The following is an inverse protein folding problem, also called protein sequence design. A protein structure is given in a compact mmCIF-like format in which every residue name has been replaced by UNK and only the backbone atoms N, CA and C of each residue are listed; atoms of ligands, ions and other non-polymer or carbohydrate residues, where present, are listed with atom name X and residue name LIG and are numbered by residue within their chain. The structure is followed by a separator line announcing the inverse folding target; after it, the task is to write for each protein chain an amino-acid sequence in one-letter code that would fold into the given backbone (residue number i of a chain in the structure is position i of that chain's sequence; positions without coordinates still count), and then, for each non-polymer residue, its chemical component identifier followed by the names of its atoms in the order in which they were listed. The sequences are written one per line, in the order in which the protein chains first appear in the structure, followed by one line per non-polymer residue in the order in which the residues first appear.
data_IF_612328572771
#
_entry.id   IF_612328572771
#
_cell.length_a   1.000
_cell.length_b   1.000
_cell.length_c   1.000
_cell.angle_alpha   90.00
_cell.angle_beta   90.00
_cell.angle_gamma   90.00
#
_symmetry.space_group_name_H-M   'P 1'
#
loop_
_entity.id
_entity.type
_entity.pdbx_description
1 polymer ?
#
# COMPACT_ATOMS: atom_id res chain seq x y z
N UNK A 1 11.90 4.83 24.43
CA UNK A 1 12.38 3.85 25.27
C UNK A 1 13.68 2.96 25.39
N UNK A 2 14.24 2.64 25.99
CA UNK A 2 15.83 1.99 26.40
C UNK A 2 15.94 0.85 25.93
N UNK A 3 15.46 -0.09 25.33
CA UNK A 3 15.05 -1.16 24.31
C UNK A 3 15.30 -0.58 23.24
N UNK A 4 14.80 0.15 22.76
CA UNK A 4 15.48 0.86 21.25
C UNK A 4 16.28 1.68 21.40
N UNK A 5 17.16 1.99 21.81
CA UNK A 5 18.59 2.99 22.15
C UNK A 5 19.44 1.77 21.86
N UNK A 6 19.63 0.47 22.96
CA UNK A 6 20.36 -0.39 23.03
C UNK A 6 20.71 -1.29 21.82
N UNK A 7 19.56 -1.23 20.72
CA UNK A 7 19.93 -1.44 19.31
C UNK A 7 19.52 -1.01 18.05
N UNK A 8 20.08 0.36 18.34
CA UNK A 8 20.19 1.47 17.77
C UNK A 8 20.49 1.25 15.68
N UNK A 9 21.11 0.50 15.65
CA UNK A 9 21.64 -0.06 14.06
C UNK A 9 20.55 -0.30 13.17
N UNK A 10 20.17 -2.10 14.02
CA UNK A 10 19.02 -2.94 13.02
C UNK A 10 17.56 -2.27 13.72
N UNK A 11 17.57 -2.12 14.92
CA UNK A 11 16.12 -1.64 15.13
C UNK A 11 15.51 -0.06 14.80
N UNK A 12 16.68 0.62 14.57
CA UNK A 12 16.26 1.87 14.14
C UNK A 12 15.18 1.80 12.63
N UNK A 13 16.10 1.22 12.19
CA UNK A 13 15.20 0.85 10.58
C UNK A 13 14.30 -0.11 10.49
N UNK A 14 14.03 -1.03 11.45
CA UNK A 14 12.68 -1.33 11.90
C UNK A 14 11.41 -1.03 12.54
N UNK A 15 12.12 -0.32 13.13
CA UNK A 15 11.22 0.95 13.80
C UNK A 15 10.32 1.91 12.69
N UNK A 16 11.64 2.77 11.83
CA UNK A 16 11.06 3.67 10.61
C UNK A 16 9.99 2.91 9.46
N UNK A 17 10.46 1.65 9.51
CA UNK A 17 9.17 0.54 8.19
C UNK A 17 7.77 0.47 9.66
N UNK A 18 8.01 0.27 10.81
CA UNK A 18 6.75 0.14 11.77
C UNK A 18 6.02 1.58 11.72
N UNK A 19 6.80 2.78 12.21
CA UNK A 19 5.87 3.74 11.87
C UNK A 19 5.61 4.20 10.08
N UNK A 20 6.02 3.53 9.05
CA UNK A 20 5.74 4.29 7.81
C UNK A 20 4.33 2.96 6.98
N UNK A 21 4.33 2.10 7.83
CA UNK A 21 3.61 0.69 7.83
C UNK A 21 1.86 1.34 8.85
N UNK A 22 2.37 2.20 9.85
CA UNK A 22 1.28 2.44 10.65
C UNK A 22 0.88 4.23 10.04
N UNK A 23 1.57 4.80 9.74
CA UNK A 23 0.91 6.15 8.37
C UNK A 23 0.36 5.37 7.58
N UNK A 24 0.38 4.68 6.72
CA UNK A 24 -0.01 3.90 6.10
C UNK A 24 -1.73 3.36 6.40
N UNK A 25 -1.70 2.66 7.26
CA UNK A 25 -3.01 1.94 8.21
C UNK A 25 -3.74 3.45 8.57
N UNK A 26 -3.33 4.28 8.95
CA UNK A 26 -4.44 5.36 9.35
C UNK A 26 -4.43 6.60 8.31
N UNK A 27 -3.84 6.19 7.10
CA UNK A 27 -4.37 7.13 5.62
C UNK A 27 -5.44 6.58 5.40
N UNK A 28 -6.36 7.58 5.16
CA UNK A 28 -7.49 6.75 5.08
C UNK A 28 -7.68 6.43 3.51
N UNK A 29 -6.99 7.18 2.70
CA UNK A 29 -6.93 6.74 1.28
C UNK A 29 -6.16 5.66 1.12
N UNK A 30 -5.54 5.20 1.36
CA UNK A 30 -4.34 3.82 1.28
C UNK A 30 -5.17 2.90 1.95
N UNK A 31 -5.88 2.39 3.13
CA UNK A 31 -7.01 1.94 3.29
C UNK A 31 -8.11 1.48 2.26
N UNK A 32 -8.69 2.68 1.82
CA UNK A 32 -9.79 2.34 0.96
C UNK A 32 -9.06 1.78 -0.47
N UNK A 33 -7.87 1.66 -0.97
CA UNK A 33 -7.28 1.74 -2.07
C UNK A 33 -6.65 0.04 -2.11
N UNK A 34 -6.13 -0.17 -0.85
CA UNK A 34 -6.11 -1.93 -0.33
C UNK A 34 -7.32 -2.50 -0.27
N UNK A 35 -8.64 -1.91 0.52
CA UNK A 35 -9.38 -2.52 -0.08
C UNK A 35 -10.31 -2.98 -0.84
N UNK A 36 -9.86 -2.05 -2.19
CA UNK A 36 -10.36 -2.07 -3.61
C UNK A 36 -9.27 -3.04 -4.45
N UNK A 37 -8.26 -3.60 -3.67
CA UNK A 37 -7.61 -4.36 -4.74
C UNK A 37 -7.82 -5.74 -3.86
N UNK A 38 -8.07 -5.73 -2.07
CA UNK A 38 -7.89 -7.59 -1.90
C UNK A 38 -9.27 -7.84 -1.84
N UNK A 39 -10.59 -6.70 -1.78
CA UNK A 39 -11.82 -7.29 -1.68
C UNK A 39 -12.58 -6.75 -2.74
N UNK A 40 -12.47 -6.29 -3.79
CA UNK A 40 -13.24 -5.59 -4.73
C UNK A 40 -12.71 -6.01 -6.17
N UNK A 41 -11.02 -6.93 -6.26
CA UNK A 41 -10.45 -7.13 -7.68
C UNK A 41 -10.01 -5.99 -8.46
N UNK A 42 -10.04 -4.86 -7.92
CA UNK A 42 -9.88 -3.40 -8.24
C UNK A 42 -8.20 -3.55 -8.83
N UNK A 43 -7.53 -4.16 -9.32
CA UNK A 43 -6.03 -4.28 -9.17
C UNK A 43 -5.29 -3.34 -10.16
N UNK A 44 -5.72 -2.41 -11.26
CA UNK A 44 -5.51 -1.46 -12.11
C UNK A 44 -5.56 -0.04 -11.59
N UNK A 45 -4.52 0.75 -12.16
CA UNK A 45 -4.81 2.29 -11.81
C UNK A 45 -6.31 2.60 -12.24
N UNK A 46 -6.59 2.58 -13.42
CA UNK A 46 -7.94 2.98 -13.78
C UNK A 46 -9.16 2.25 -13.07
N UNK A 47 -9.32 0.63 -12.91
CA UNK A 47 -10.37 0.20 -12.28
C UNK A 47 -10.35 1.18 -10.87
N UNK A 48 -9.46 1.14 -10.52
CA UNK A 48 -9.64 2.23 -8.86
C UNK A 48 -9.81 3.57 -8.74
N UNK A 49 -9.49 3.96 -9.88
CA UNK A 49 -10.07 5.08 -10.09
C UNK A 49 -11.70 5.37 -10.46
N UNK A 50 -11.94 4.44 -11.59
CA UNK A 50 -13.15 4.63 -12.22
C UNK A 50 -14.45 4.12 -10.71
N UNK A 51 -14.26 3.06 -9.80
CA UNK A 51 -15.06 2.28 -9.35
C UNK A 51 -14.88 2.85 -7.79
N UNK A 52 -14.12 3.83 -7.79
CA UNK A 52 -13.95 4.18 -6.33
C UNK A 52 -15.34 5.21 -5.82
N UNK A 53 -16.00 4.99 -4.67
CA UNK A 53 -17.04 5.68 -4.67
C UNK A 53 -16.56 6.60 -3.48
N UNK A 54 -15.47 7.14 -3.21
CA UNK A 54 -15.08 8.18 -2.63
C UNK A 54 -14.21 9.00 -3.38
N UNK A 55 -14.53 9.22 -4.72
CA UNK A 55 -14.12 10.12 -5.92
C UNK A 55 -12.71 10.41 -5.50
N UNK A 56 -11.63 9.39 -5.13
CA UNK A 56 -10.11 9.94 -5.50
C UNK A 56 -9.66 10.46 -6.51
N UNK A 57 -9.06 11.68 -6.44
CA UNK A 57 -8.20 12.08 -7.75
C UNK A 57 -7.49 11.27 -7.94
N UNK A 58 -6.94 11.31 -9.18
CA UNK A 58 -6.12 10.63 -10.15
C UNK A 58 -4.07 11.18 -9.29
N UNK A 59 -3.91 12.07 -9.11
CA UNK A 59 -3.07 12.55 -8.57
C UNK A 59 -2.64 11.73 -6.87
N UNK A 60 -3.85 11.70 -6.47
CA UNK A 60 -3.74 11.26 -5.10
C UNK A 60 -3.45 9.56 -5.12
N UNK A 61 -4.48 9.15 -5.68
CA UNK A 61 -4.68 7.42 -6.20
C UNK A 61 -2.75 7.05 -6.40
N UNK A 62 -1.85 8.14 -7.54
CA UNK A 62 -0.38 7.66 -8.06
C UNK A 62 -0.01 8.13 -7.14
N UNK A 63 0.14 8.73 -6.20
CA UNK A 63 1.14 8.85 -4.88
C UNK A 63 1.14 7.89 -3.96
N UNK A 64 -0.44 7.55 -3.95
CA UNK A 64 -0.89 6.78 -2.58
C UNK A 64 -0.19 5.06 -2.88
N UNK A 65 -0.36 4.47 -4.04
CA UNK A 65 0.27 3.83 -5.21
C UNK A 65 1.57 3.65 -5.03
N UNK A 66 2.00 4.87 -5.15
CA UNK A 66 3.60 4.52 -5.03
C UNK A 66 4.24 4.26 -3.82
N UNK A 67 3.76 5.38 -3.07
CA UNK A 67 4.03 4.91 -1.20
C UNK A 67 4.10 3.64 -0.81
N UNK A 68 2.85 3.16 -1.51
CA UNK A 68 2.61 1.49 -0.95
C UNK A 68 3.33 0.74 -1.79
N UNK A 69 4.06 0.60 -2.49
CA UNK A 69 5.24 -0.08 -3.61
C UNK A 69 6.54 -0.32 -3.01
N UNK A 70 6.60 1.30 -2.49
CA UNK A 70 8.06 1.57 -1.87
C UNK A 70 8.24 1.29 -0.93
N UNK A 71 7.06 1.09 -0.05
CA UNK A 71 7.06 0.57 1.28
C UNK A 71 7.00 -1.35 1.23
N UNK A 72 6.97 -1.69 -0.41
CA UNK A 72 6.82 -2.97 -0.10
C UNK A 72 5.48 -3.59 0.31
N UNK A 73 4.57 -3.09 0.50
CA UNK A 73 3.02 -3.14 0.66
C UNK A 73 2.24 -3.78 -0.53
N UNK A 74 2.82 -3.49 -1.50
CA UNK A 74 2.48 -3.56 -2.77
C UNK A 74 3.38 -3.95 -3.89
N UNK A 75 3.11 -5.05 -4.56
CA UNK A 75 4.46 -5.23 -6.15
C UNK A 75 3.51 -4.62 -7.20
N UNK A 76 4.23 -4.10 -8.18
CA UNK A 76 3.14 -3.69 -9.56
C UNK A 76 3.80 -4.61 -10.48
N UNK A 77 3.35 -5.20 -11.71
CA UNK A 77 3.85 -5.67 -12.69
C UNK A 77 3.02 -5.63 -13.84
N UNK A 78 3.55 -5.67 -15.22
CA UNK A 78 2.96 -5.01 -16.78
C UNK A 78 1.82 -6.41 -16.44
N UNK A 79 0.63 -5.78 -17.33
CA UNK A 79 -0.31 -6.36 -17.69
C UNK A 79 -0.22 -6.95 -19.22
N UNK A 80 0.31 -8.71 -18.97
CA UNK A 80 0.88 -9.03 -20.22
C UNK A 80 -0.33 -8.63 -21.40
N UNK A 81 -1.56 -8.39 -21.39
CA UNK A 81 -2.53 -8.47 -22.41
C UNK A 81 -2.67 -6.61 -22.40
N UNK A 82 -1.97 -5.84 -22.31
CA UNK A 82 -2.20 -4.30 -22.29
C UNK A 82 -0.60 -3.53 -22.06
N UNK A 83 0.08 -3.51 -22.91
CA UNK A 83 1.25 -3.01 -23.04
C UNK A 83 1.67 -1.59 -22.22
N UNK A 84 0.18 -0.91 -21.37
CA UNK A 84 1.14 0.42 -20.59
C UNK A 84 0.39 0.67 -19.55
N UNK A 85 -0.40 -0.44 -19.14
CA UNK A 85 -1.11 -1.33 -17.83
C UNK A 85 -0.37 -1.84 -17.11
N UNK A 86 -0.28 -1.30 -15.73
CA UNK A 86 0.34 -2.19 -14.53
C UNK A 86 -1.00 -3.06 -13.69
N UNK A 87 -0.80 -3.99 -13.20
CA UNK A 87 -1.31 -4.64 -12.29
C UNK A 87 -0.74 -4.43 -10.68
N UNK A 88 -1.21 -4.33 -10.02
CA UNK A 88 -1.45 -4.07 -8.32
C UNK A 88 -1.31 -4.92 -7.56
N UNK A 89 -0.70 -5.92 -6.81
CA UNK A 89 -1.13 -6.91 -6.00
C UNK A 89 -0.35 -6.71 -4.64
N UNK A 90 -1.03 -7.01 -3.30
CA UNK A 90 -0.38 -7.18 -2.22
C UNK A 90 0.40 -8.24 -1.95
N UNK A 91 1.18 -7.93 -1.27
CA UNK A 91 2.55 -8.81 -1.04
C UNK A 91 1.93 -9.03 0.10
N UNK A 92 3.03 -10.01 0.43
CA UNK A 92 3.21 -11.08 2.33
C UNK A 92 3.20 -10.47 2.70
N UNK A 93 4.25 -9.14 2.87
CA UNK A 93 4.60 -7.41 3.87
C UNK A 93 2.61 -6.84 3.91
N UNK A 94 2.19 -6.83 2.78
CA UNK A 94 1.05 -6.17 2.67
C UNK A 94 -0.02 -7.10 3.54
N UNK A 95 0.18 -8.15 3.19
CA UNK A 95 -1.35 -9.42 3.68
C UNK A 95 -0.99 -9.68 5.39
N UNK A 96 -0.14 -9.33 6.17
CA UNK A 96 0.45 -9.29 7.65
C UNK A 96 -0.35 -8.07 7.89
N UNK A 97 -0.82 -6.82 7.12
CA UNK A 97 -1.18 -5.93 7.91
C UNK A 97 -3.05 -5.92 7.71
N UNK A 98 -3.48 -6.84 6.75
CA UNK A 98 -5.01 -7.07 6.78
C UNK A 98 -5.60 -6.95 8.08
N UNK A 99 -5.13 -7.96 8.73
CA UNK A 99 -5.88 -7.97 10.38
C UNK A 99 -5.83 -6.56 10.76
N UNK A 100 -4.87 -5.55 11.05
CA UNK A 100 -4.77 -4.58 11.64
C UNK A 100 -5.81 -3.69 11.03
N UNK A 101 -6.28 -3.42 9.82
CA UNK A 101 -7.10 -2.70 9.22
C UNK A 101 -8.34 -3.40 9.34
N UNK A 102 -8.69 -4.38 9.33
CA UNK A 102 -9.79 -5.06 9.10
C UNK A 102 -10.58 -5.22 10.43
#
# INVERSE_FOLDING_TARGET
NQMIKSNITSKAKNHCQISSAAEVIADHWSVIILRDIVFCNQRTFNSILMNNNESISSATLAKRLKRMCDLELLSSFDDPTHSQRKIYSLTSKGMDLIPIIL
#
